data_IF_632583038875
#
_entry.id   IF_632583038875
#
_cell.length_a   1.000
_cell.length_b   1.000
_cell.length_c   1.000
_cell.angle_alpha   90.00
_cell.angle_beta   90.00
_cell.angle_gamma   90.00
#
_symmetry.space_group_name_H-M   'P 1'
#
loop_
_entity.id
_entity.type
_entity.pdbx_description
1 polymer ?
#
# COMPACT_ATOMS: atom_id res chain seq x y z
N UNK A 1 2.59 -41.78 -1.56
CA UNK A 1 2.76 -40.79 -2.66
C UNK A 1 1.68 -40.16 -3.61
N UNK A 2 0.52 -40.34 -3.02
CA UNK A 2 -0.94 -39.69 -3.81
C UNK A 2 -0.97 -38.01 -3.67
N UNK A 3 -0.34 -37.67 -2.43
CA UNK A 3 -0.69 -36.41 -1.80
C UNK A 3 0.21 -35.28 -2.33
N UNK A 4 0.75 -35.47 -3.18
CA UNK A 4 2.08 -34.85 -4.15
C UNK A 4 1.18 -34.52 -5.41
N UNK A 5 -0.05 -35.20 -5.69
CA UNK A 5 -0.52 -35.12 -6.53
C UNK A 5 -1.68 -33.63 -6.68
N UNK A 6 -1.77 -33.95 -5.45
CA UNK A 6 -2.78 -32.92 -4.62
C UNK A 6 -1.95 -31.42 -4.73
N UNK A 7 -1.22 -31.44 -3.77
CA UNK A 7 -0.38 -30.31 -3.32
C UNK A 7 0.67 -29.40 -4.57
N UNK A 8 1.24 -30.56 -5.70
CA UNK A 8 1.44 -29.75 -6.63
C UNK A 8 0.94 -29.04 -7.31
N UNK A 9 -0.51 -29.07 -7.72
CA UNK A 9 -1.52 -28.43 -8.32
C UNK A 9 -2.12 -27.31 -7.42
N UNK A 10 -2.00 -27.52 -5.79
CA UNK A 10 -2.50 -26.53 -4.97
C UNK A 10 -1.64 -25.54 -4.66
N UNK A 11 -0.21 -26.17 -4.67
CA UNK A 11 1.22 -24.94 -4.54
C UNK A 11 1.13 -24.24 -5.81
N UNK A 12 0.78 -24.45 -6.99
CA UNK A 12 0.69 -23.57 -8.30
C UNK A 12 -0.74 -22.31 -8.26
N UNK A 13 -1.60 -23.10 -8.21
CA UNK A 13 -2.58 -22.38 -7.59
C UNK A 13 -2.64 -21.05 -7.02
N UNK A 14 -1.99 -21.40 -5.68
CA UNK A 14 -1.13 -20.34 -4.38
C UNK A 14 -0.49 -19.48 -5.46
N UNK A 15 0.67 -19.79 -6.07
CA UNK A 15 1.49 -19.26 -7.03
C UNK A 15 1.04 -18.34 -8.11
N UNK A 16 0.01 -18.55 -8.68
CA UNK A 16 -1.23 -18.00 -9.91
C UNK A 16 -1.46 -16.77 -9.09
N UNK A 17 -2.41 -17.25 -7.78
CA UNK A 17 -3.25 -16.12 -6.82
C UNK A 17 -1.72 -14.80 -6.53
N UNK A 18 -0.70 -15.52 -5.83
CA UNK A 18 0.14 -14.06 -5.25
C UNK A 18 0.62 -13.40 -6.36
N UNK A 19 0.85 -14.37 -7.85
CA UNK A 19 1.41 -12.84 -8.92
C UNK A 19 0.84 -12.28 -9.01
N UNK A 20 -1.10 -12.53 -9.29
CA UNK A 20 -1.73 -11.68 -9.64
C UNK A 20 -2.16 -10.43 -8.49
N UNK A 21 -2.31 -11.32 -7.41
CA UNK A 21 -2.30 -10.14 -6.25
C UNK A 21 -1.38 -9.03 -6.44
N UNK A 22 0.39 -9.15 -6.68
CA UNK A 22 0.85 -8.80 -6.41
C UNK A 22 1.22 -7.39 -7.81
N UNK A 23 0.72 -7.93 -9.21
CA UNK A 23 0.50 -7.77 -10.31
C UNK A 23 -0.48 -6.48 -10.09
N UNK A 24 -1.69 -6.53 -9.16
CA UNK A 24 -2.61 -5.60 -9.11
C UNK A 24 -2.02 -4.67 -8.05
N UNK A 25 -1.74 -5.27 -7.23
CA UNK A 25 -0.94 -4.07 -6.06
C UNK A 25 -0.17 -3.20 -6.61
N UNK A 26 0.94 -3.76 -7.58
CA UNK A 26 1.83 -2.57 -8.21
C UNK A 26 1.11 -1.33 -9.40
N UNK A 27 -0.02 -2.12 -10.25
CA UNK A 27 -1.09 -0.99 -10.65
C UNK A 27 -1.91 -0.48 -10.06
N UNK A 28 -2.01 -0.22 -8.79
CA UNK A 28 -2.46 0.26 -7.68
C UNK A 28 -2.21 1.47 -7.52
N UNK A 29 -0.48 1.50 -7.62
CA UNK A 29 -0.14 2.75 -7.02
C UNK A 29 -0.06 2.71 -5.75
N UNK A 30 0.31 1.51 -4.73
CA UNK A 30 0.35 1.54 -3.89
C UNK A 30 2.02 1.53 -3.06
N UNK A 31 2.80 1.11 -4.16
CA UNK A 31 4.51 1.49 -3.99
C UNK A 31 4.64 3.34 -4.34
N UNK A 32 3.99 4.18 -4.78
CA UNK A 32 3.87 5.67 -5.09
C UNK A 32 4.40 6.30 -4.08
N UNK A 33 3.08 5.88 -3.12
CA UNK A 33 3.16 6.97 -1.77
C UNK A 33 3.79 6.56 -0.81
N UNK A 34 5.41 6.26 -0.75
CA UNK A 34 6.22 6.00 0.70
C UNK A 34 6.36 7.47 1.04
N UNK A 35 6.57 8.58 0.26
CA UNK A 35 7.12 9.78 0.80
C UNK A 35 5.82 10.47 1.77
N UNK A 36 4.74 10.12 1.45
CA UNK A 36 3.73 11.20 2.00
C UNK A 36 3.11 10.51 3.72
N UNK A 37 3.71 9.29 4.51
CA UNK A 37 3.82 9.31 5.71
C UNK A 37 4.59 9.62 6.61
N UNK A 38 5.51 9.59 6.03
CA UNK A 38 6.91 10.31 6.84
C UNK A 38 6.23 12.10 6.72
N UNK A 39 6.30 12.82 6.32
CA UNK A 39 5.45 13.85 6.26
C UNK A 39 4.73 14.41 7.10
N UNK A 40 3.28 13.31 7.14
CA UNK A 40 2.24 13.52 7.65
C UNK A 40 2.04 13.93 8.95
N UNK A 41 3.52 12.82 9.89
CA UNK A 41 3.85 12.59 10.94
C UNK A 41 4.35 14.23 11.42
N UNK A 42 5.07 14.92 10.78
CA UNK A 42 5.33 16.38 10.79
C UNK A 42 4.69 17.76 10.52
N UNK A 43 3.75 17.22 9.30
CA UNK A 43 2.39 18.36 9.44
C UNK A 43 1.90 18.37 10.91
N UNK A 44 2.01 19.51 11.57
CA UNK A 44 0.77 19.52 12.05
C UNK A 44 -0.19 20.23 11.80
N UNK A 45 -0.78 18.97 11.30
CA UNK A 45 -2.63 19.09 10.70
C UNK A 45 -3.90 19.62 11.18
N UNK A 46 -3.03 20.00 12.70
CA UNK A 46 -4.02 20.66 14.04
C UNK A 46 -3.60 22.12 13.79
N UNK A 47 -2.68 22.66 13.05
CA UNK A 47 -2.72 23.98 13.04
C UNK A 47 -3.78 25.08 13.26
N UNK A 48 -4.52 25.90 13.99
CA UNK A 48 -5.31 26.23 13.47
C UNK A 48 -5.29 27.43 12.60
N UNK A 49 -6.21 27.57 11.85
CA UNK A 49 -5.76 28.58 10.72
C UNK A 49 -5.55 29.94 11.04
N UNK A 50 -4.40 29.89 10.70
CA UNK A 50 -3.87 31.14 10.68
C UNK A 50 -4.33 32.59 9.96
N UNK A 51 -5.21 33.04 11.25
CA UNK A 51 -6.12 34.26 10.70
C UNK A 51 -5.19 35.49 10.22
N UNK A 52 -5.31 35.83 8.97
CA UNK A 52 -4.45 37.07 8.57
C UNK A 52 -4.40 37.99 9.44
N UNK A 53 -3.51 38.58 9.87
CA UNK A 53 -3.04 39.57 10.60
C UNK A 53 -2.85 40.67 9.80
N UNK A 54 -3.83 41.28 9.92
CA UNK A 54 -4.43 42.94 9.61
C UNK A 54 -3.73 44.03 10.73
N UNK A 55 -2.37 43.85 10.43
CA UNK A 55 -1.54 45.09 10.50
C UNK A 55 -1.41 46.20 9.77
N UNK A 56 -2.98 47.25 10.30
CA UNK A 56 -2.78 48.71 9.86
C UNK A 56 -1.71 49.31 10.41
#
# INVERSE_FOLDING_TARGET
>A
MNILLLLVPLALMLLIVAIVAFAWAVRGGQFEDLDTPALSILADEDAPPQEPRDDA
#
